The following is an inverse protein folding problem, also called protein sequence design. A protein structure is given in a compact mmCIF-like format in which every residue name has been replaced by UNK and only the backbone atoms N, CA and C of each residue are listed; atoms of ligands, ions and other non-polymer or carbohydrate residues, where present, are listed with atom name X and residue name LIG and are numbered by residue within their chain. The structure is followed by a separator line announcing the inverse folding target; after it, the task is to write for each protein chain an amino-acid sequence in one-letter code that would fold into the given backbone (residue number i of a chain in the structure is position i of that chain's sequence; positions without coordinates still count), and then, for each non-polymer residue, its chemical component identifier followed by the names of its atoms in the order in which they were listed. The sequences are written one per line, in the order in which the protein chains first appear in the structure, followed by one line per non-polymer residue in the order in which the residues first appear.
data_IF_418286590596
#
_entry.id   IF_418286590596
#
_cell.length_a   1.000
_cell.length_b   1.000
_cell.length_c   1.000
_cell.angle_alpha   90.00
_cell.angle_beta   90.00
_cell.angle_gamma   90.00
#
_symmetry.space_group_name_H-M   'P 1'
#
loop_
_entity.id
_entity.type
_entity.pdbx_description
1 polymer ?
#
# COMPACT_ATOMS: atom_id res chain seq x y z
N UNK A 1 8.69 -20.29 -10.31
CA UNK A 1 8.39 -20.19 -8.91
C UNK A 1 7.59 -18.71 -9.31
N UNK A 2 6.56 -18.23 -8.73
CA UNK A 2 6.66 -16.39 -8.85
C UNK A 2 5.71 -16.62 -7.39
N UNK A 3 7.13 -16.27 -6.71
CA UNK A 3 6.57 -16.12 -4.71
C UNK A 3 6.40 -14.49 -4.96
N UNK A 4 5.90 -14.14 -3.93
CA UNK A 4 5.48 -12.56 -3.45
C UNK A 4 7.26 -12.36 -2.14
N UNK A 5 8.11 -11.43 -2.64
CA UNK A 5 8.83 -11.58 -1.71
C UNK A 5 9.24 -10.06 -0.84
N UNK A 6 9.01 -9.92 -0.18
CA UNK A 6 9.37 -8.86 0.28
C UNK A 6 10.40 -8.92 1.50
N UNK A 7 11.60 -7.38 1.26
CA UNK A 7 12.66 -7.35 1.62
C UNK A 7 12.85 -5.88 2.37
N UNK A 8 12.70 -6.30 3.65
CA UNK A 8 12.18 -4.90 4.34
C UNK A 8 13.89 -4.63 5.31
N UNK A 9 14.71 -3.21 4.69
CA UNK A 9 15.98 -2.52 5.29
C UNK A 9 14.75 -1.62 6.80
N UNK A 10 14.90 -1.99 8.08
CA UNK A 10 14.75 -0.69 9.28
C UNK A 10 15.17 0.44 8.44
N UNK A 11 14.54 1.23 9.51
CA UNK A 11 14.24 2.60 9.41
C UNK A 11 15.81 3.44 10.49
N UNK A 12 16.65 2.45 10.22
CA UNK A 12 17.78 3.09 10.43
C UNK A 12 18.34 4.22 9.53
N UNK A 13 19.60 5.16 9.81
CA UNK A 13 20.63 5.84 9.30
C UNK A 13 21.71 4.78 8.90
N UNK A 14 21.69 5.01 7.15
CA UNK A 14 23.12 3.92 6.63
C UNK A 14 23.77 5.28 5.91
N UNK A 15 25.11 4.71 5.52
CA UNK A 15 25.86 5.65 5.05
C UNK A 15 25.41 4.80 3.57
N UNK A 16 25.39 3.86 3.47
CA UNK A 16 25.72 2.74 2.14
C UNK A 16 24.52 2.32 1.92
N UNK A 17 23.83 2.65 0.16
CA UNK A 17 22.66 1.58 0.31
C UNK A 17 22.83 -0.16 0.70
N UNK A 18 21.76 -0.77 0.90
CA UNK A 18 21.48 -2.02 1.24
C UNK A 18 21.78 -3.04 0.35
N UNK A 19 23.52 -3.42 -0.05
CA UNK A 19 23.60 -3.51 -0.88
C UNK A 19 23.69 -5.20 -0.89
N UNK A 20 23.87 -6.00 0.36
CA UNK A 20 22.80 -7.23 1.05
C UNK A 20 21.85 -7.56 0.07
N UNK A 21 20.41 -6.63 0.84
CA UNK A 21 19.42 -6.58 0.02
C UNK A 21 19.13 -6.67 -1.10
N UNK A 22 19.74 -5.35 -1.73
CA UNK A 22 19.94 -5.64 -3.74
C UNK A 22 20.29 -6.56 -4.22
N UNK A 23 21.42 -7.43 -3.92
CA UNK A 23 21.89 -8.96 -4.31
C UNK A 23 20.50 -9.76 -4.47
N UNK A 24 20.07 -9.99 -3.12
CA UNK A 24 18.73 -10.75 -3.11
C UNK A 24 17.30 -10.47 -4.02
N UNK A 25 17.37 -9.29 -4.20
CA UNK A 25 16.86 -8.49 -4.82
C UNK A 25 16.98 -8.65 -6.62
N UNK A 26 17.86 -8.57 -6.69
CA UNK A 26 18.18 -9.24 -8.20
C UNK A 26 18.16 -10.42 -8.33
N UNK A 27 18.47 -11.62 -7.33
CA UNK A 27 18.37 -12.73 -7.39
C UNK A 27 16.82 -13.36 -7.82
N UNK A 28 16.33 -12.68 -7.02
CA UNK A 28 14.81 -13.58 -6.83
C UNK A 28 13.92 -13.08 -7.81
N UNK A 29 14.38 -12.13 -8.44
CA UNK A 29 13.66 -11.12 -10.24
C UNK A 29 14.05 -11.79 -11.28
N UNK A 30 15.52 -12.20 -11.19
CA UNK A 30 16.07 -12.76 -12.48
C UNK A 30 15.54 -14.55 -12.34
N UNK A 31 15.24 -15.22 -11.20
CA UNK A 31 14.53 -16.51 -11.56
C UNK A 31 12.66 -16.41 -11.47
N UNK A 32 12.26 -15.26 -11.37
CA UNK A 32 10.81 -15.01 -11.86
C UNK A 32 9.94 -14.81 -10.75
N UNK A 33 10.94 -14.34 -9.45
CA UNK A 33 9.81 -14.03 -8.14
C UNK A 33 9.32 -12.61 -8.12
N UNK A 34 8.22 -12.33 -7.80
CA UNK A 34 7.65 -10.52 -7.52
C UNK A 34 8.49 -10.41 -6.20
N UNK A 35 9.40 -9.26 -6.30
CA UNK A 35 10.01 -8.77 -5.25
C UNK A 35 9.70 -7.46 -5.28
N UNK A 36 9.19 -6.80 -3.72
CA UNK A 36 9.03 -5.41 -3.18
C UNK A 36 10.19 -4.93 -1.98
N UNK A 37 10.65 -4.19 -2.33
CA UNK A 37 11.92 -3.74 -1.47
C UNK A 37 11.12 -2.57 -0.64
N UNK A 38 11.26 -2.55 0.60
CA UNK A 38 10.72 -1.13 1.79
C UNK A 38 12.04 -1.14 2.09
N UNK A 39 12.11 0.32 2.48
CA UNK A 39 12.72 1.09 3.79
C UNK A 39 12.17 1.94 4.79
N UNK A 40 11.26 1.40 5.90
CA UNK A 40 10.77 2.40 7.00
C UNK A 40 9.87 1.93 8.03
N UNK A 41 9.25 2.38 8.34
CA UNK A 41 8.08 1.91 9.77
C UNK A 41 7.06 1.04 8.63
N UNK A 42 7.27 -0.04 9.18
CA UNK A 42 6.62 -1.52 8.94
C UNK A 42 4.99 -1.17 9.23
N UNK A 43 4.77 -0.35 9.80
CA UNK A 43 3.18 -0.29 10.00
C UNK A 43 2.84 1.02 9.13
N UNK A 44 3.40 1.08 8.17
CA UNK A 44 3.07 2.72 6.82
C UNK A 44 3.18 1.77 5.84
N UNK A 45 4.27 0.55 5.70
CA UNK A 45 4.20 -0.34 4.61
C UNK A 45 2.74 -1.03 4.81
N UNK A 46 2.55 -1.47 6.21
CA UNK A 46 0.85 -2.39 6.68
C UNK A 46 -0.07 -1.45 5.68
N UNK A 47 -0.27 -0.01 6.25
CA UNK A 47 -1.13 1.09 5.36
C UNK A 47 -1.38 1.12 4.23
N UNK A 48 0.20 1.17 3.68
CA UNK A 48 0.13 1.12 2.23
C UNK A 48 -0.43 -0.39 1.34
N UNK A 49 -0.08 -1.37 1.63
CA UNK A 49 -0.32 -2.61 1.32
C UNK A 49 -2.00 -2.48 1.31
N UNK A 50 -2.61 -1.80 2.27
CA UNK A 50 -4.07 -2.19 2.30
C UNK A 50 -4.84 -1.20 1.39
N UNK A 51 -4.08 0.17 1.25
CA UNK A 51 -4.95 1.18 0.70
C UNK A 51 -4.09 0.51 -1.05
N UNK A 52 -3.13 0.43 -1.54
CA UNK A 52 -3.17 -0.58 -3.04
C UNK A 52 -4.54 -1.19 -3.38
N UNK A 53 -4.76 -2.78 -2.47
CA UNK A 53 -5.43 -3.58 -2.25
C UNK A 53 -7.26 -3.41 -2.31
N UNK A 54 -7.19 -1.85 -1.54
CA UNK A 54 -8.24 -0.94 -1.15
C UNK A 54 -8.41 -0.32 -2.83
N UNK A 55 -7.83 0.59 -3.04
CA UNK A 55 -7.77 1.01 -4.42
C UNK A 55 -8.05 0.28 -5.88
N UNK A 56 -7.44 -1.39 -5.95
CA UNK A 56 -7.36 -1.95 -6.88
C UNK A 56 -9.80 -2.40 -6.57
N UNK A 57 -9.97 -3.05 -5.58
CA UNK A 57 -11.15 -2.93 -5.52
C UNK A 57 -12.09 -2.21 -5.58
N UNK A 58 -11.90 -0.73 -5.43
CA UNK A 58 -12.54 0.48 -5.49
C UNK A 58 -12.65 0.87 -7.29
N UNK A 59 -11.43 0.89 -7.64
CA UNK A 59 -11.50 0.50 -9.02
C UNK A 59 -12.53 -0.24 -9.64
N UNK A 60 -12.42 -1.22 -9.48
CA UNK A 60 -13.56 -2.46 -9.90
C UNK A 60 -14.90 -2.25 -10.16
N UNK A 61 -15.20 -1.79 -8.62
CA UNK A 61 -16.80 -1.68 -8.35
C UNK A 61 -17.19 -0.13 -9.02
N UNK A 62 -16.40 0.96 -8.76
CA UNK A 62 -17.00 2.15 -8.98
C UNK A 62 -15.64 2.59 -10.01
N UNK A 63 -15.61 1.77 -11.12
CA UNK A 63 -14.47 2.49 -12.48
C UNK A 63 -14.46 3.78 -12.82
N UNK A 64 -15.28 4.86 -12.86
CA UNK A 64 -15.86 5.95 -13.37
C UNK A 64 -14.97 6.76 -12.37
N UNK A 65 -14.56 6.24 -10.76
CA UNK A 65 -13.84 7.18 -10.27
C UNK A 65 -12.45 6.81 -9.79
N UNK A 66 -11.74 7.98 -9.87
CA UNK A 66 -10.21 7.81 -9.78
C UNK A 66 -9.94 8.11 -8.80
N UNK A 67 -9.88 6.59 -8.08
CA UNK A 67 -9.30 6.27 -6.67
C UNK A 67 -8.11 7.01 -6.40
N UNK A 68 -6.95 7.07 -7.00
CA UNK A 68 -5.54 7.69 -6.43
C UNK A 68 -5.86 9.12 -6.01
N UNK A 69 -6.91 9.80 -6.47
CA UNK A 69 -6.73 10.99 -5.99
C UNK A 69 -7.40 11.23 -4.52
N UNK A 70 -8.26 10.15 -3.68
CA UNK A 70 -8.34 9.80 -2.34
C UNK A 70 -7.22 9.09 -2.14
N UNK A 71 -6.43 8.51 -2.32
CA UNK A 71 -4.85 7.62 -1.81
C UNK A 71 -4.76 8.53 -0.27
N UNK A 72 -4.47 9.96 -0.09
CA UNK A 72 -4.02 10.54 0.42
C UNK A 72 -5.05 10.08 1.82
N UNK A 73 -6.37 10.35 2.11
CA UNK A 73 -7.39 10.40 3.09
C UNK A 73 -7.68 8.79 3.37
N UNK A 74 -7.97 7.75 2.21
CA UNK A 74 -7.65 6.24 2.33
C UNK A 74 -6.34 6.03 3.29
N UNK A 75 -5.53 6.62 2.91
CA UNK A 75 -3.75 6.21 3.84
C UNK A 75 -4.51 6.83 5.14
N UNK A 76 -4.59 7.90 5.72
CA UNK A 76 -5.23 8.82 6.52
C UNK A 76 -6.40 7.94 7.64
N UNK A 77 -7.35 7.65 6.70
CA UNK A 77 -8.13 6.83 7.28
C UNK A 77 -7.63 5.05 7.92
N UNK A 78 -7.00 4.41 6.92
CA UNK A 78 -6.53 3.11 7.34
C UNK A 78 -5.74 2.95 9.02
N UNK A 79 -4.88 4.14 8.62
CA UNK A 79 -3.88 4.69 9.81
C UNK A 79 -4.56 4.59 11.04
N UNK A 80 -5.51 5.68 11.00
CA UNK A 80 -6.12 5.91 12.14
C UNK A 80 -7.01 4.97 12.93
N UNK A 81 -8.14 4.70 11.78
CA UNK A 81 -8.87 3.80 11.89
C UNK A 81 -10.24 4.30 12.90
N UNK A 82 -10.36 6.03 12.00
CA UNK A 82 -11.61 6.68 12.19
C UNK A 82 -12.17 7.41 11.15
N UNK A 83 -14.04 6.69 11.03
CA UNK A 83 -14.68 7.83 9.99
C UNK A 83 -14.82 9.52 10.10
N UNK A 84 -14.31 9.87 11.07
CA UNK A 84 -14.35 11.21 10.96
C UNK A 84 -13.20 11.96 9.98
N UNK A 85 -12.15 10.66 9.61
CA UNK A 85 -11.65 11.49 8.28
C UNK A 85 -11.91 11.17 6.77
N UNK A 86 -13.11 10.68 6.81
CA UNK A 86 -13.58 10.20 5.97
C UNK A 86 -15.05 11.47 5.35
N UNK A 87 -15.25 12.38 6.41
CA UNK A 87 -16.60 13.10 6.28
C UNK A 87 -16.44 14.02 5.95
N UNK A 88 -15.06 14.46 5.16
CA UNK A 88 -15.06 16.00 4.58
C UNK A 88 -15.35 15.16 3.27
N UNK A 89 -15.55 14.30 2.71
CA UNK A 89 -15.56 13.86 1.10
C UNK A 89 -16.70 13.48 0.59
N UNK A 90 -17.64 13.79 0.00
CA UNK A 90 -18.90 13.44 -0.46
C UNK A 90 -19.28 12.24 -0.96
N UNK A 91 -18.17 11.51 -1.16
CA UNK A 91 -17.73 10.38 -1.97
C UNK A 91 -18.00 9.26 -1.38
N UNK A 92 -17.63 9.39 0.04
CA UNK A 92 -17.77 8.64 1.15
C UNK A 92 -18.81 8.71 2.11
N UNK A 93 -19.85 9.47 1.48
CA UNK A 93 -20.73 10.03 2.38
C UNK A 93 -21.99 9.22 1.91
N UNK A 94 -22.08 8.63 0.96
CA UNK A 94 -23.18 7.64 0.20
C UNK A 94 -22.88 5.73 1.27
N UNK A 95 -24.23 5.63 2.35
CA UNK A 95 -24.14 4.07 2.82
C UNK A 95 -24.63 3.01 2.09
N UNK A 96 -24.37 3.47 0.29
CA UNK A 96 -24.31 2.34 -0.75
C UNK A 96 -22.73 1.58 -0.37
N UNK A 97 -22.04 1.70 0.57
CA UNK A 97 -20.84 0.62 0.71
C UNK A 97 -20.87 -0.20 2.01
N UNK A 98 -22.10 -0.12 2.81
CA UNK A 98 -22.97 -0.76 4.04
C UNK A 98 -24.10 -1.76 3.53
N UNK A 99 -24.53 -1.57 2.74
CA UNK A 99 -25.85 -2.29 1.97
C UNK A 99 -25.63 -3.58 1.66
N UNK A 100 -24.32 -4.59 1.50
CA UNK A 100 -24.26 -5.34 0.65
C UNK A 100 -23.42 -6.28 1.68
#
# INVERSE_FOLDING_TARGET
MNRKVLLVEPNYKNKYPPMGLMKLATYYRMVGDDVRFYKGDMRLLAVDLICEDLTNHLSIIFPDVFWKDYYPILFAFIKVGKYAVLENEEIFADELVLEY
#
